data_IF_971527035218
#
_entry.id   IF_971527035218
#
_cell.length_a   1.000
_cell.length_b   1.000
_cell.length_c   1.000
_cell.angle_alpha   90.00
_cell.angle_beta   90.00
_cell.angle_gamma   90.00
#
_symmetry.space_group_name_H-M   'P 1'
#
loop_
_entity.id
_entity.type
_entity.pdbx_description
1 polymer ?
#
# COMPACT_ATOMS: atom_id res chain seq x y z
N UNK A 1 -3.19 -3.22 14.98
CA UNK A 1 -3.78 -3.66 13.91
C UNK A 1 -2.93 -4.38 12.85
N UNK A 2 -3.75 -5.62 12.89
CA UNK A 2 -2.61 -6.55 12.28
C UNK A 2 -2.92 -6.65 10.41
N UNK A 3 -3.73 -6.46 10.01
CA UNK A 3 -4.37 -5.64 8.57
C UNK A 3 -3.99 -4.09 8.27
N UNK A 4 -3.88 -4.03 7.26
CA UNK A 4 -4.50 -2.29 6.51
C UNK A 4 -4.28 -2.62 4.68
N UNK A 5 -5.54 -1.72 4.83
CA UNK A 5 -6.51 -1.45 3.59
C UNK A 5 -5.68 -0.76 2.70
N UNK A 6 -5.04 -0.38 1.71
CA UNK A 6 -4.98 0.75 0.84
C UNK A 6 -5.72 1.19 -0.35
N UNK A 7 -6.09 2.76 -0.20
CA UNK A 7 -7.48 2.62 -1.42
C UNK A 7 -7.07 4.06 -1.73
N UNK A 8 -7.34 4.42 -3.39
CA UNK A 8 -6.97 5.13 -3.92
C UNK A 8 -7.94 5.28 -4.65
N UNK A 9 -8.29 6.70 -4.98
CA UNK A 9 -9.42 6.97 -5.69
C UNK A 9 -11.21 6.54 -5.09
N UNK A 10 -11.13 5.99 -4.21
CA UNK A 10 -12.51 5.12 -3.83
C UNK A 10 -12.13 3.82 -3.93
N UNK A 11 -10.61 3.41 -5.05
CA UNK A 11 -10.63 1.99 -5.18
C UNK A 11 -9.83 1.28 -4.06
N UNK A 12 -10.09 0.06 -3.61
CA UNK A 12 -9.39 -1.13 -2.73
C UNK A 12 -8.44 -1.19 -3.39
N UNK A 13 -6.73 -0.64 -3.66
CA UNK A 13 -6.31 -1.27 -4.51
C UNK A 13 -4.80 -2.47 -3.89
N UNK A 14 -5.31 -2.28 -2.41
CA UNK A 14 -4.43 -3.36 -1.63
C UNK A 14 -5.04 -3.99 -0.20
N UNK A 15 -4.94 -4.77 0.20
CA UNK A 15 -5.16 -5.35 1.72
C UNK A 15 -4.23 -6.20 1.83
N UNK A 16 -3.76 -5.97 2.99
CA UNK A 16 -2.88 -6.90 3.65
C UNK A 16 -2.14 -7.00 4.76
N UNK A 17 -1.34 -7.92 5.51
CA UNK A 17 -0.70 -7.35 7.06
C UNK A 17 0.50 -6.02 6.80
N UNK A 18 0.00 -5.30 7.78
CA UNK A 18 0.60 -4.03 8.05
C UNK A 18 2.15 -3.80 7.75
N UNK A 19 2.50 -5.02 7.66
CA UNK A 19 4.07 -5.01 8.11
C UNK A 19 4.75 -5.63 6.24
N UNK A 20 3.61 -5.93 5.41
CA UNK A 20 3.98 -6.12 4.31
C UNK A 20 3.27 -4.99 3.45
N UNK A 21 2.31 -4.46 3.76
CA UNK A 21 2.19 -2.71 3.25
C UNK A 21 3.10 -1.81 3.31
N UNK A 22 4.06 -1.39 3.83
CA UNK A 22 4.48 -1.32 4.54
C UNK A 22 6.58 -1.08 4.00
N UNK A 23 6.94 -2.81 4.30
CA UNK A 23 8.27 -3.38 3.86
C UNK A 23 7.90 -3.68 2.31
N UNK A 24 7.44 -4.43 1.61
CA UNK A 24 7.31 -5.18 0.76
C UNK A 24 5.95 -5.37 0.11
N UNK A 25 5.09 -3.82 -0.36
CA UNK A 25 4.01 -4.10 -1.20
C UNK A 25 3.92 -5.07 -2.15
N UNK A 26 2.93 -5.82 -2.40
CA UNK A 26 2.71 -6.82 -3.61
C UNK A 26 2.26 -5.82 -4.85
N UNK A 27 1.59 -4.51 -4.84
CA UNK A 27 1.36 -3.59 -5.61
C UNK A 27 2.19 -2.70 -5.61
N UNK A 28 2.56 -2.50 -7.21
CA UNK A 28 3.87 -1.16 -7.38
C UNK A 28 2.82 -0.20 -7.05
N UNK A 29 1.97 0.40 -7.04
CA UNK A 29 0.97 1.96 -7.08
C UNK A 29 1.12 1.86 -5.04
N UNK A 30 1.02 1.14 -4.36
CA UNK A 30 1.24 1.00 -2.99
C UNK A 30 2.48 1.34 -2.80
N UNK A 31 3.70 0.69 -3.61
CA UNK A 31 5.02 0.97 -3.67
C UNK A 31 5.26 2.58 -4.06
N UNK A 32 4.79 2.70 -4.87
CA UNK A 32 5.18 4.07 -5.68
C UNK A 32 4.55 5.04 -4.25
N UNK A 33 3.39 5.24 -4.25
CA UNK A 33 2.83 6.07 -3.01
C UNK A 33 3.17 5.84 -1.82
N UNK A 34 3.61 4.86 -0.85
CA UNK A 34 4.49 4.51 0.27
C UNK A 34 6.07 5.01 0.55
N UNK A 35 6.76 4.87 -0.35
CA UNK A 35 8.07 5.40 -1.28
C UNK A 35 8.11 6.78 -1.36
N UNK A 36 6.92 7.43 -1.67
CA UNK A 36 6.82 8.63 -1.84
C UNK A 36 7.65 9.18 -2.73
N UNK A 37 7.85 8.42 -4.40
CA UNK A 37 8.44 8.20 -5.40
C UNK A 37 7.73 9.38 -6.21
N UNK A 38 6.88 10.43 -5.71
CA UNK A 38 6.48 11.07 -6.61
C UNK A 38 7.51 12.46 -5.93
N UNK A 39 8.21 13.42 -7.45
CA UNK A 39 9.32 13.79 -6.87
C UNK A 39 8.87 15.46 -6.26
#
# INVERSE_FOLDING_TARGET
SDYTAFMMLGELVEFDVTEKIFTSPANRLTEDYITGRFG
#
